data_IF_698634430644
#
_entry.id   IF_698634430644
#
_cell.length_a   1.000
_cell.length_b   1.000
_cell.length_c   1.000
_cell.angle_alpha   90.00
_cell.angle_beta   90.00
_cell.angle_gamma   90.00
#
_symmetry.space_group_name_H-M   'P 1'
#
loop_
_entity.id
_entity.type
_entity.pdbx_description
1 polymer ?
#
# COMPACT_ATOMS: atom_id res chain seq x y z
N UNK A 1 12.71 -2.28 -13.25
CA UNK A 1 11.52 -3.07 -13.25
C UNK A 1 12.87 -4.03 -12.61
N UNK A 2 11.28 -4.64 -11.40
CA UNK A 2 12.19 -5.63 -9.93
C UNK A 2 11.79 -7.34 -10.98
N UNK A 3 12.51 -8.22 -9.87
CA UNK A 3 12.08 -9.40 -10.29
C UNK A 3 10.90 -9.41 -8.37
N UNK A 4 10.00 -11.16 -9.22
CA UNK A 4 9.57 -11.51 -7.74
C UNK A 4 10.03 -11.99 -6.94
N UNK A 5 11.89 -12.17 -7.00
CA UNK A 5 12.56 -12.22 -5.70
C UNK A 5 12.95 -11.03 -5.35
N UNK A 6 13.09 -9.84 -6.53
CA UNK A 6 13.04 -8.77 -5.62
C UNK A 6 12.03 -8.32 -4.94
N UNK A 7 11.02 -8.30 -5.19
CA UNK A 7 9.70 -7.76 -4.66
C UNK A 7 9.65 -8.82 -3.25
N UNK A 8 9.95 -9.62 -3.41
CA UNK A 8 10.40 -10.31 -1.60
C UNK A 8 11.10 -9.86 -0.84
N UNK A 9 12.34 -9.82 -0.96
CA UNK A 9 13.43 -9.31 -0.49
C UNK A 9 13.42 -7.80 -0.37
N UNK A 10 12.65 -6.92 -0.66
CA UNK A 10 12.43 -5.87 -0.09
C UNK A 10 11.26 -5.75 0.47
N UNK A 11 9.97 -6.31 0.25
CA UNK A 11 9.13 -6.19 1.51
C UNK A 11 8.61 -7.04 2.44
N UNK A 12 9.74 -8.15 2.44
CA UNK A 12 9.73 -8.71 3.69
C UNK A 12 8.69 -9.80 3.38
N UNK A 13 8.00 -10.08 2.12
CA UNK A 13 6.77 -11.54 2.22
C UNK A 13 7.81 -12.30 1.71
N UNK A 14 7.23 -13.79 2.81
CA UNK A 14 7.76 -14.88 2.17
C UNK A 14 6.90 -15.28 0.76
N UNK A 15 8.06 -16.22 0.08
CA UNK A 15 8.03 -16.14 -1.72
C UNK A 15 6.83 -17.25 -1.70
N UNK A 16 6.27 -17.88 -0.38
CA UNK A 16 5.09 -19.04 -0.40
C UNK A 16 4.01 -18.30 -0.18
N UNK A 17 3.79 -17.42 0.75
CA UNK A 17 2.78 -16.24 0.68
C UNK A 17 2.58 -15.42 -0.70
N UNK A 18 3.71 -15.03 -0.97
CA UNK A 18 3.40 -14.09 -1.81
C UNK A 18 2.80 -14.93 -3.58
N UNK A 19 3.45 -16.31 -3.48
CA UNK A 19 2.83 -17.24 -4.71
C UNK A 19 1.51 -17.30 -4.51
N UNK A 20 1.02 -17.45 -3.30
CA UNK A 20 -0.78 -17.96 -2.74
C UNK A 20 -1.49 -16.51 -3.14
N UNK A 21 -0.92 -15.40 -2.50
CA UNK A 21 -1.99 -14.07 -2.87
C UNK A 21 -2.21 -13.58 -4.33
N UNK A 22 -0.93 -13.88 -5.22
CA UNK A 22 -0.59 -14.02 -6.41
C UNK A 22 -1.82 -14.64 -7.07
N UNK A 23 -2.13 -16.06 -6.67
CA UNK A 23 -2.46 -17.37 -7.71
C UNK A 23 -3.84 -16.17 -7.88
N UNK A 24 -4.75 -15.84 -6.04
CA UNK A 24 -5.94 -15.29 -5.26
C UNK A 24 -6.15 -14.08 -6.14
N UNK A 25 -5.39 -13.78 -6.91
CA UNK A 25 -5.42 -12.25 -7.16
C UNK A 25 -5.60 -10.87 -5.90
N UNK A 26 -4.74 -11.67 -4.92
CA UNK A 26 -4.91 -10.78 -3.63
C UNK A 26 -3.33 -9.98 -3.39
N UNK A 27 -2.93 -9.51 -4.47
CA UNK A 27 -1.51 -8.61 -4.56
C UNK A 27 -1.95 -7.10 -5.09
N UNK A 28 -2.24 -6.09 -4.52
CA UNK A 28 -2.29 -4.55 -5.45
C UNK A 28 -0.82 -4.64 -5.96
N UNK A 29 -1.46 -4.31 -7.21
CA UNK A 29 -0.59 -3.99 -8.08
C UNK A 29 -1.02 -2.20 -8.94
N UNK A 30 0.04 -1.18 -9.77
CA UNK A 30 -1.12 -0.76 -10.42
C UNK A 30 -1.72 -0.96 -11.32
N UNK A 31 -2.61 -0.94 -11.06
CA UNK A 31 -3.95 -1.36 -12.05
C UNK A 31 -3.59 -0.61 -13.52
N UNK A 32 -3.37 -1.14 -14.37
CA UNK A 32 -3.60 -0.72 -15.90
C UNK A 32 -4.91 0.05 -15.86
N UNK A 33 -5.37 1.45 -16.20
CA UNK A 33 -6.79 2.04 -15.98
C UNK A 33 -7.38 1.17 -17.17
N UNK A 34 -8.90 0.50 -16.38
CA UNK A 34 -9.59 -0.82 -16.82
C UNK A 34 -10.20 0.50 -18.52
N UNK A 35 -10.46 1.63 -17.72
CA UNK A 35 -11.19 2.55 -18.86
C UNK A 35 -10.15 3.56 -19.64
N UNK A 36 -10.22 3.23 -21.09
CA UNK A 36 -9.35 3.82 -21.80
C UNK A 36 -8.17 3.15 -22.12
N UNK A 37 -7.91 2.21 -21.73
CA UNK A 37 -6.86 1.37 -21.87
C UNK A 37 -6.97 0.71 -23.33
N UNK A 38 -5.33 0.32 -24.29
CA UNK A 38 -5.86 -0.07 -25.25
C UNK A 38 -6.59 -1.58 -24.91
N UNK A 39 -6.94 -2.85 -25.73
CA UNK A 39 -6.63 -4.25 -25.22
C UNK A 39 -5.10 -4.82 -25.18
N UNK A 40 -4.68 -4.43 -26.07
CA UNK A 40 -2.94 -4.71 -26.40
C UNK A 40 -2.07 -4.38 -24.91
N UNK A 41 -2.25 -2.92 -23.99
CA UNK A 41 -2.30 -2.34 -22.61
C UNK A 41 -3.01 -3.30 -21.54
N UNK A 42 -4.03 -4.10 -21.97
CA UNK A 42 -4.69 -4.55 -21.10
C UNK A 42 -3.67 -6.41 -21.58
N UNK A 43 -4.14 -6.68 -22.34
CA UNK A 43 -2.64 -7.92 -23.11
C UNK A 43 -1.57 -8.05 -22.14
N UNK A 44 -0.51 -6.94 -22.57
CA UNK A 44 0.56 -7.06 -21.97
C UNK A 44 0.22 -6.72 -20.26
N UNK A 45 -0.79 -6.32 -19.51
CA UNK A 45 -0.72 -6.34 -18.49
C UNK A 45 -1.00 -7.78 -17.60
N UNK A 46 -1.93 -8.39 -18.53
CA UNK A 46 -1.90 -10.32 -18.43
C UNK A 46 -0.73 -11.18 -18.23
N UNK A 47 0.56 -10.47 -19.78
CA UNK A 47 1.44 -10.82 -20.21
C UNK A 47 2.57 -10.73 -19.67
N UNK A 48 2.59 -9.84 -18.69
CA UNK A 48 3.82 -9.40 -18.38
C UNK A 48 3.80 -10.21 -16.86
N UNK A 49 3.03 -11.40 -16.31
CA UNK A 49 3.11 -12.52 -15.35
C UNK A 49 3.04 -11.72 -14.06
N UNK A 50 3.33 -12.74 -13.17
CA UNK A 50 3.80 -12.50 -11.99
C UNK A 50 5.23 -12.37 -11.47
N UNK A 51 5.70 -11.48 -13.14
CA UNK A 51 7.22 -11.83 -12.68
C UNK A 51 8.00 -10.51 -12.77
N UNK A 52 7.16 -9.25 -13.44
CA UNK A 52 8.02 -7.88 -13.43
C UNK A 52 7.50 -6.47 -12.91
N UNK A 53 7.39 -6.18 -11.84
CA UNK A 53 6.87 -5.36 -11.18
C UNK A 53 8.02 -3.81 -11.08
N UNK A 54 7.01 -2.45 -11.31
CA UNK A 54 7.71 -1.66 -11.29
C UNK A 54 7.67 -0.89 -9.39
N UNK A 55 8.55 0.18 -9.42
CA UNK A 55 8.41 0.54 -7.61
C UNK A 55 6.97 1.08 -7.16
N UNK A 56 6.21 1.40 -7.69
CA UNK A 56 5.09 1.81 -7.36
C UNK A 56 4.78 -0.18 -6.93
N UNK A 57 4.44 -0.79 -7.73
CA UNK A 57 3.96 -2.11 -7.55
C UNK A 57 4.67 -2.63 -5.75
N UNK A 58 5.79 -2.64 -5.87
CA UNK A 58 6.73 -2.74 -4.68
C UNK A 58 6.02 -2.21 -3.53
N UNK A 59 6.24 -0.96 -3.55
CA UNK A 59 5.68 -0.33 -2.58
C UNK A 59 4.01 -0.58 -2.00
N UNK A 60 3.05 -0.88 -2.98
CA UNK A 60 1.80 -1.12 -2.80
C UNK A 60 1.81 -2.39 -1.89
N UNK A 61 2.51 -3.61 -2.61
CA UNK A 61 2.74 -4.99 -1.39
C UNK A 61 3.25 -4.75 -0.72
N UNK A 62 4.35 -3.68 -0.07
CA UNK A 62 4.69 -3.86 1.10
C UNK A 62 3.68 -2.66 2.08
N UNK A 63 3.22 -1.94 1.75
CA UNK A 63 2.03 -1.10 2.11
C UNK A 63 1.29 -2.37 2.61
N UNK A 64 0.37 -3.22 1.83
CA UNK A 64 -0.33 -4.49 1.98
C UNK A 64 0.24 -4.93 3.45
N UNK A 65 1.49 -5.50 3.23
CA UNK A 65 2.23 -6.42 4.54
C UNK A 65 2.06 -5.95 5.44
N UNK A 66 2.45 -4.92 5.74
CA UNK A 66 2.17 -3.76 6.91
C UNK A 66 0.89 -3.80 7.42
N UNK A 67 -0.26 -3.34 6.79
CA UNK A 67 -1.17 -3.13 6.88
C UNK A 67 -1.93 -4.68 7.17
N UNK A 68 -1.77 -5.85 6.62
CA UNK A 68 -1.68 -6.94 7.20
C UNK A 68 -0.98 -7.73 8.87
N UNK A 69 -0.23 -6.90 9.15
CA UNK A 69 0.52 -6.89 10.32
C UNK A 69 -0.23 -6.29 11.72
N UNK A 70 -0.51 -5.09 10.68
CA UNK A 70 -1.33 -4.26 11.80
C UNK A 70 -3.28 -4.86 12.18
N UNK A 71 -3.35 -5.12 10.81
CA UNK A 71 -4.95 -5.71 10.94
C UNK A 71 -5.52 -7.26 11.34
N UNK A 72 -4.17 -7.98 11.08
CA UNK A 72 -4.26 -9.17 11.47
C UNK A 72 -4.29 -9.71 13.17
N UNK A 73 -3.73 -8.68 13.95
CA UNK A 73 -4.10 -8.49 15.15
C UNK A 73 -5.32 -8.20 15.74
N UNK A 74 -5.94 -7.28 15.06
CA UNK A 74 -6.73 -6.48 15.46
C UNK A 74 -8.70 -7.20 14.71
N UNK A 75 -8.36 -7.64 13.52
CA UNK A 75 -9.57 -7.58 13.23
C UNK A 75 -10.06 -9.26 12.02
N UNK A 76 -8.83 -10.40 12.25
CA UNK A 76 -8.48 -11.27 11.17
C UNK A 76 -8.76 -10.81 9.59
N UNK A 77 -8.92 -9.47 9.25
CA UNK A 77 -8.90 -9.22 7.89
C UNK A 77 -8.22 -9.91 6.83
N UNK A 78 -8.74 -10.26 5.93
CA UNK A 78 -7.70 -11.32 4.93
C UNK A 78 -6.88 -10.07 4.05
N UNK A 79 -5.80 -11.32 3.74
CA UNK A 79 -5.42 -10.20 2.10
C UNK A 79 -5.90 -9.56 1.45
N UNK A 80 -7.10 -9.78 0.80
CA UNK A 80 -7.81 -9.12 -0.17
C UNK A 80 -8.51 -8.12 0.36
N UNK A 81 -9.02 -7.96 1.63
CA UNK A 81 -9.10 -6.09 2.50
C UNK A 81 -7.81 -5.20 2.30
N UNK A 82 -6.52 -5.85 2.63
CA UNK A 82 -6.11 -5.42 2.82
C UNK A 82 -4.84 -4.35 1.54
N UNK A 83 -5.80 -5.65 0.13
CA UNK A 83 -5.03 -4.82 -0.94
C UNK A 83 -6.23 -4.31 -1.34
N UNK A 84 -7.49 -4.60 -1.23
CA UNK A 84 -8.52 -3.18 -1.48
C UNK A 84 -7.91 -1.76 -0.76
N UNK A 85 -7.95 -1.81 0.35
CA UNK A 85 -7.62 -0.39 1.05
C UNK A 85 -6.09 -0.17 0.44
N UNK A 86 -5.29 -0.43 -0.04
CA UNK A 86 -4.05 -0.23 -1.04
C UNK A 86 -4.24 0.60 -2.57
N UNK A 87 -5.53 -0.29 -2.80
CA UNK A 87 -5.75 -0.36 -4.10
C UNK A 87 -6.44 1.22 -4.40
N UNK A 88 -7.61 1.48 -3.19
CA UNK A 88 -7.99 2.62 -3.30
C UNK A 88 -7.30 3.89 -2.68
N UNK A 89 -6.31 3.55 -2.05
CA UNK A 89 -5.21 4.99 -1.75
C UNK A 89 -4.19 4.89 -2.17
N UNK A 90 -4.33 4.32 -3.98
CA UNK A 90 -3.00 4.31 -4.73
C UNK A 90 -2.51 5.55 -5.50
N UNK A 91 -3.63 6.80 -5.15
CA UNK A 91 -2.99 7.78 -5.56
C UNK A 91 -2.03 8.53 -4.84
N UNK A 92 -2.99 8.54 -3.33
CA UNK A 92 -1.94 8.73 -2.36
C UNK A 92 -0.69 7.89 -1.80
N UNK A 93 -0.33 6.74 -2.44
CA UNK A 93 0.75 6.07 -2.13
C UNK A 93 1.84 6.21 -3.33
N UNK A 94 0.96 6.41 -4.99
CA UNK A 94 1.82 7.09 -5.72
C UNK A 94 2.34 8.73 -5.56
N UNK A 95 1.53 9.18 -4.92
CA UNK A 95 1.83 10.71 -4.96
C UNK A 95 3.44 10.69 -4.13
N UNK A 96 3.29 9.91 -3.12
CA UNK A 96 4.51 9.59 -1.84
C UNK A 96 5.88 9.22 -2.53
N UNK A 97 5.38 8.14 -3.46
CA UNK A 97 6.36 8.21 -3.80
C UNK A 97 7.10 8.63 -5.15
N UNK A 98 6.47 9.27 -5.61
CA UNK A 98 6.86 10.26 -6.73
C UNK A 98 7.74 11.85 -5.96
N UNK A 99 6.85 12.41 -5.12
CA UNK A 99 7.12 13.42 -4.62
C UNK A 99 8.27 13.27 -2.92
N UNK A 100 8.34 11.89 -2.36
CA UNK A 100 9.50 11.97 -2.03
C UNK A 100 11.13 12.05 -2.04
N UNK A 101 10.97 12.00 -3.65
CA UNK A 101 12.13 11.88 -3.97
C UNK A 101 13.16 13.05 -3.29
N UNK A 102 12.81 14.35 -2.76
CA UNK A 102 14.16 15.11 -2.19
C UNK A 102 14.33 14.70 -0.76
N UNK A 103 13.69 14.52 -0.11
CA UNK A 103 13.66 13.96 1.33
C UNK A 103 13.72 12.63 2.01
N UNK A 104 14.06 11.70 0.96
CA UNK A 104 13.97 10.42 1.16
C UNK A 104 14.82 9.54 2.39
N UNK A 105 15.55 10.43 3.22
CA UNK A 105 16.03 9.53 4.00
C UNK A 105 15.19 10.34 5.71
N UNK A 106 14.30 11.00 5.83
CA UNK A 106 14.26 11.75 6.72
C UNK A 106 12.32 11.53 7.64
N UNK A 107 12.39 11.22 8.78
CA UNK A 107 10.70 11.72 8.78
C UNK A 107 10.38 13.12 8.28
N UNK A 108 9.54 12.79 7.55
CA UNK A 108 8.92 14.30 7.02
C UNK A 108 7.51 14.54 8.16
N UNK A 109 6.98 15.78 8.54
CA UNK A 109 5.74 16.24 8.79
C UNK A 109 4.60 16.42 7.39
N UNK A 110 5.35 15.82 6.65
CA UNK A 110 4.25 15.22 5.62
C UNK A 110 3.94 13.95 5.02
N UNK A 111 4.59 13.27 6.30
CA UNK A 111 4.34 12.26 5.66
C UNK A 111 2.89 11.48 5.56
N UNK A 112 2.57 10.81 4.70
CA UNK A 112 1.47 10.06 4.63
C UNK A 112 0.83 8.97 4.93
N UNK A 113 -0.62 9.08 5.65
CA UNK A 113 -1.18 7.38 6.21
C UNK A 113 -1.85 7.19 5.45
N UNK A 114 -2.09 5.87 5.74
CA UNK A 114 -3.37 4.87 4.86
C UNK A 114 -3.84 4.16 5.57
N UNK A 115 -4.98 3.55 5.70
CA UNK A 115 -5.49 2.67 6.14
C UNK A 115 -6.92 2.44 6.16
N UNK A 116 -7.54 2.04 7.43
CA UNK A 116 -9.40 1.53 7.66
C UNK A 116 -9.60 2.04 8.73
N UNK A 117 -11.12 2.52 8.90
CA UNK A 117 -11.64 2.86 10.29
C UNK A 117 -13.12 2.12 10.18
N UNK A 118 -13.04 1.30 11.01
CA UNK A 118 -13.96 0.34 11.16
C UNK A 118 -15.17 0.72 12.23
N UNK A 119 -16.23 0.50 11.68
CA UNK A 119 -17.00 0.98 12.86
C UNK A 119 -17.46 -0.80 13.87
N UNK A 120 -18.11 -0.25 14.91
CA UNK A 120 -18.41 -0.89 15.66
C UNK A 120 -19.78 -0.66 16.47
N UNK A 121 -20.98 -1.62 16.01
CA UNK A 121 -22.18 -1.49 16.81
C UNK A 121 -22.18 -1.90 18.26
N UNK A 122 -23.03 -1.63 19.14
CA UNK A 122 -23.24 -1.61 20.89
C UNK A 122 -23.30 -3.19 21.23
N UNK A 123 -23.00 -4.26 19.90
CA UNK A 123 -22.99 -5.59 20.34
C UNK A 123 -21.61 -5.70 20.26
N UNK A 124 -20.37 -4.51 19.72
CA UNK A 124 -19.06 -5.17 19.58
C UNK A 124 -19.25 -6.13 17.66
N UNK A 125 -20.02 -5.93 17.23
CA UNK A 125 -20.43 -6.28 15.94
C UNK A 125 -19.51 -5.43 14.93
N UNK A 126 -19.40 -5.85 13.97
CA UNK A 126 -18.26 -4.86 12.71
C UNK A 126 -19.59 -4.35 11.76
N UNK A 127 -19.95 -3.13 11.73
CA UNK A 127 -21.08 -2.24 11.02
C UNK A 127 -20.51 -2.00 10.00
N UNK A 128 -19.30 -2.39 9.40
CA UNK A 128 -18.89 -1.55 8.37
C UNK A 128 -17.52 -1.06 8.30
N UNK A 129 -17.39 0.10 7.52
CA UNK A 129 -15.87 1.11 7.49
C UNK A 129 -15.65 1.87 6.25
N UNK A 130 -14.49 2.68 6.52
CA UNK A 130 -14.26 3.30 5.57
C UNK A 130 -12.72 3.84 5.19
N UNK A 131 -12.31 3.64 4.17
CA UNK A 131 -10.56 3.57 3.82
C UNK A 131 -10.09 5.29 3.95
N UNK A 132 -8.86 5.37 4.73
CA UNK A 132 -8.58 6.61 4.97
C UNK A 132 -6.92 6.89 4.23
N UNK A 133 -7.22 8.25 3.88
CA UNK A 133 -5.43 8.42 3.09
C UNK A 133 -5.52 9.58 3.62
N UNK A 134 -4.33 10.32 3.79
CA UNK A 134 -3.96 11.91 3.84
C UNK A 134 -2.53 12.15 4.54
N UNK A 135 -2.08 13.28 5.10
CA UNK A 135 -1.19 13.43 5.64
C UNK A 135 -1.98 13.37 7.58
N UNK A 136 -1.26 13.26 8.35
CA UNK A 136 -1.72 12.76 9.91
C UNK A 136 -2.48 14.03 10.64
N UNK A 137 -2.56 15.03 10.10
CA UNK A 137 -3.65 16.00 10.81
C UNK A 137 -4.87 15.82 10.10
N UNK A 138 -5.12 16.03 9.10
CA UNK A 138 -6.04 15.71 7.84
C UNK A 138 -6.86 14.22 8.12
N UNK A 139 -5.67 13.04 8.56
CA UNK A 139 -6.96 12.04 8.96
C UNK A 139 -7.33 11.67 10.44
N UNK A 140 -6.61 12.41 11.66
CA UNK A 140 -6.99 13.25 12.73
C UNK A 140 -8.18 13.61 12.41
N UNK A 141 -8.09 15.08 11.43
CA UNK A 141 -9.41 15.80 11.48
C UNK A 141 -10.65 14.78 11.41
N UNK A 142 -10.63 14.32 10.25
CA UNK A 142 -11.51 13.06 9.77
C UNK A 142 -11.77 12.56 10.53
N UNK A 143 -11.24 12.45 11.70
CA UNK A 143 -11.83 11.35 12.94
C UNK A 143 -12.28 11.87 14.06
N UNK A 144 -12.32 13.01 14.07
CA UNK A 144 -12.83 14.01 15.42
C UNK A 144 -13.77 14.06 14.93
N UNK A 145 -14.21 14.50 13.51
CA UNK A 145 -15.69 14.56 12.92
C UNK A 145 -16.64 13.44 12.94
N UNK A 146 -15.77 12.05 13.26
CA UNK A 146 -16.77 10.61 13.51
C UNK A 146 -17.00 10.52 14.72
N UNK A 147 -16.03 10.96 15.75
CA UNK A 147 -15.96 10.25 17.08
C UNK A 147 -17.25 10.41 17.92
N UNK A 148 -18.43 11.66 17.23
CA UNK A 148 -19.52 11.90 18.08
C UNK A 148 -20.60 11.01 18.14
N UNK A 149 -20.23 9.94 17.32
CA UNK A 149 -21.43 8.83 16.36
C UNK A 149 -21.42 7.35 16.99
N UNK A 150 -20.19 6.89 16.68
CA UNK A 150 -20.03 5.24 17.01
C UNK A 150 -18.23 5.23 17.96
N UNK A 151 -18.46 3.49 18.48
CA UNK A 151 -17.12 3.32 18.79
C UNK A 151 -16.37 3.18 17.53
N UNK A 152 -15.29 3.57 17.08
CA UNK A 152 -14.83 3.09 16.01
C UNK A 152 -13.39 2.88 16.04
N UNK A 153 -12.82 1.50 15.48
CA UNK A 153 -11.47 1.19 15.59
C UNK A 153 -10.59 1.48 14.45
N UNK A 154 -9.72 2.04 14.77
CA UNK A 154 -8.96 2.83 13.51
C UNK A 154 -7.39 2.04 13.29
N UNK A 155 -7.22 1.22 12.06
CA UNK A 155 -5.95 0.68 11.66
C UNK A 155 -5.26 1.73 10.54
N UNK A 156 -4.00 1.91 10.69
CA UNK A 156 -2.96 3.04 10.05
C UNK A 156 -1.93 2.61 9.99
N UNK A 157 -1.25 2.48 8.55
CA UNK A 157 0.35 2.75 8.36
C UNK A 157 0.39 4.03 7.76
N UNK A 158 2.35 4.19 8.56
CA UNK A 158 3.01 5.56 8.21
C UNK A 158 3.57 4.81 6.70
N UNK A 159 2.79 5.14 5.43
CA UNK A 159 3.55 4.59 4.37
C UNK A 159 4.81 5.40 3.31
N UNK A 160 5.14 6.63 4.16
CA UNK A 160 6.50 7.05 4.25
C UNK A 160 7.55 6.38 4.95
N UNK A 161 7.31 5.69 5.85
CA UNK A 161 8.12 5.07 6.77
C UNK A 161 8.31 3.33 6.19
N UNK A 162 7.43 3.22 5.34
CA UNK A 162 7.37 1.80 4.83
C UNK A 162 8.18 1.73 3.27
N UNK A 163 8.39 3.21 2.62
CA UNK A 163 9.11 3.53 1.98
C UNK A 163 10.50 3.55 2.41
N UNK A 164 10.77 4.29 3.42
CA UNK A 164 11.96 4.50 3.78
C UNK A 164 12.69 3.02 4.25
N UNK A 165 12.00 1.97 4.88
CA UNK A 165 12.50 0.84 4.98
C UNK A 165 12.78 0.13 3.84
N UNK A 166 12.14 -0.06 2.37
CA UNK A 166 11.96 -0.55 0.99
C UNK A 166 13.40 0.06 0.52
N UNK A 167 13.86 1.25 0.63
CA UNK A 167 14.97 1.73 0.06
C UNK A 167 16.31 1.36 1.27
N UNK A 168 16.07 1.34 2.44
CA UNK A 168 17.15 0.94 3.31
C UNK A 168 17.25 -0.68 2.69
N UNK A 169 16.65 -1.16 2.26
CA UNK A 169 16.65 -2.58 2.04
C UNK A 169 17.48 -2.97 0.71
N UNK A 170 16.91 -2.06 -0.47
CA UNK A 170 17.45 -2.25 -1.49
C UNK A 170 18.77 -1.83 -1.54
N UNK A 171 19.23 -0.45 -0.43
CA UNK A 171 20.86 -0.23 -0.70
C UNK A 171 21.46 -1.78 -0.25
N UNK A 172 20.87 -2.61 1.08
CA UNK A 172 21.47 -3.59 0.72
C UNK A 172 22.00 -4.43 0.07
N UNK A 173 20.84 -4.66 -0.32
CA UNK A 173 20.89 -5.51 -2.26
C UNK A 173 21.21 -4.83 -3.32
N UNK A 174 21.79 -3.70 -3.21
CA UNK A 174 22.49 -3.11 -4.49
C UNK A 174 21.64 -2.80 -5.42
N UNK A 175 20.45 -2.60 -5.30
CA UNK A 175 19.06 -2.33 -6.19
C UNK A 175 18.91 -1.28 -6.21
N UNK A 176 18.48 -0.36 -7.10
CA UNK A 176 18.12 1.11 -7.74
C UNK A 176 16.89 1.35 -7.42
N UNK A 177 16.34 2.23 -6.89
CA UNK A 177 15.04 2.80 -7.53
C UNK A 177 15.19 3.51 -8.53
N UNK A 178 14.56 3.80 -9.86
CA UNK A 178 14.92 4.82 -11.02
C UNK A 178 14.16 5.86 -10.37
N UNK A 179 14.61 7.15 -10.51
CA UNK A 179 14.04 8.26 -10.33
C UNK A 179 14.22 8.57 -11.86
N UNK A 180 12.69 9.22 -12.27
CA UNK A 180 13.15 9.87 -13.63
C UNK A 180 13.64 11.06 -13.92
N UNK A 181 14.61 10.47 -14.39
CA UNK A 181 15.40 11.97 -14.85
C UNK A 181 14.64 13.75 -15.40
N UNK A 182 13.90 13.33 -15.67
CA UNK A 182 13.20 14.81 -15.84
C UNK A 182 12.76 15.82 -14.86
N UNK A 183 13.09 14.76 -13.75
CA UNK A 183 12.39 15.38 -12.21
C UNK A 183 13.49 15.28 -11.02
N UNK A 184 14.84 15.77 -11.89
CA UNK A 184 16.19 16.24 -11.13
C UNK A 184 16.33 16.98 -11.31
#
# INVERSE_FOLDING_TARGET
MFTRQDVCALTGIPVAAFKTRARRDQLPTVNVPSQGATDEIRDRAKERGWNWFSPVDVLFIAVQERLMMEIGYADGSSAATAAKIVESNAGDIGRMYWLASPTIGEPSPHDLWVGYLGYTDQGGRNSGGRNLGGDLVSVLGQLKADAEQQKARLVLVNTSTVLRDIRNNAARFNITFPVPADWR
#
